data_IF_331664209584
#
_entry.id   IF_331664209584
#
_cell.length_a   1.000
_cell.length_b   1.000
_cell.length_c   1.000
_cell.angle_alpha   90.00
_cell.angle_beta   90.00
_cell.angle_gamma   90.00
#
_symmetry.space_group_name_H-M   'P 1'
#
loop_
_entity.id
_entity.type
_entity.pdbx_description
1 polymer ?
#
# COMPACT_ATOMS: atom_id res chain seq x y z
N UNK A 1 2.31 6.36 4.70
CA UNK A 1 0.88 6.46 4.56
C UNK A 1 -0.28 5.69 3.44
N UNK A 2 0.11 6.05 2.40
CA UNK A 2 -1.00 5.38 1.04
C UNK A 2 -0.43 3.27 1.11
N UNK A 3 -0.19 3.10 1.25
CA UNK A 3 0.45 1.53 1.64
C UNK A 3 -0.24 0.98 2.52
N UNK A 4 -0.22 1.84 3.96
CA UNK A 4 -1.02 1.18 5.12
C UNK A 4 -2.14 1.57 4.89
N UNK A 5 -3.09 2.67 4.39
CA UNK A 5 -4.06 2.48 4.42
C UNK A 5 -4.94 1.44 3.54
N UNK A 6 -3.79 1.16 2.47
CA UNK A 6 -3.95 0.21 1.28
C UNK A 6 -4.00 -1.30 1.70
N UNK A 7 -3.97 -1.18 2.94
CA UNK A 7 -3.82 -2.60 3.66
C UNK A 7 -4.81 -2.52 4.56
N UNK A 8 -5.44 -1.94 4.78
CA UNK A 8 -7.39 -1.70 5.89
C UNK A 8 -6.99 -1.39 7.22
N UNK A 9 -5.42 -0.33 6.99
CA UNK A 9 -4.94 0.50 8.58
C UNK A 9 -6.30 1.36 8.54
N UNK A 10 -6.64 1.16 9.86
CA UNK A 10 -7.11 2.33 10.78
C UNK A 10 -6.07 3.99 10.50
N UNK A 11 -6.54 5.19 10.51
CA UNK A 11 -5.73 6.37 11.04
C UNK A 11 -5.03 5.88 12.33
N UNK A 12 -5.79 5.87 13.47
CA UNK A 12 -5.18 5.25 14.57
C UNK A 12 -4.15 4.29 15.02
N UNK A 13 -4.11 3.76 14.01
CA UNK A 13 -3.14 2.50 13.94
C UNK A 13 -1.65 2.74 13.35
N UNK A 14 -1.96 3.60 12.44
CA UNK A 14 -1.06 4.47 11.52
C UNK A 14 -0.34 5.21 12.36
N UNK A 15 -1.38 5.72 13.60
CA UNK A 15 -0.74 7.19 14.21
C UNK A 15 0.28 6.38 15.59
N UNK A 16 -0.60 5.06 16.25
CA UNK A 16 0.32 4.28 16.96
C UNK A 16 1.85 3.72 16.57
N UNK A 17 1.74 3.43 15.37
CA UNK A 17 3.14 2.68 14.77
C UNK A 17 4.01 3.76 14.22
N UNK A 18 3.46 5.07 13.97
CA UNK A 18 4.74 6.32 14.25
C UNK A 18 5.02 6.62 15.56
N UNK A 19 4.08 6.26 16.25
CA UNK A 19 4.39 6.76 18.01
C UNK A 19 5.61 5.74 18.40
N UNK A 20 5.50 4.50 18.20
CA UNK A 20 6.19 3.56 18.47
C UNK A 20 7.68 3.22 18.61
N UNK A 21 7.88 4.11 17.18
CA UNK A 21 9.72 4.44 16.69
C UNK A 21 10.09 3.34 15.42
N UNK A 22 8.96 2.49 15.19
CA UNK A 22 9.24 1.07 13.80
C UNK A 22 8.64 1.99 12.91
N UNK A 23 8.12 3.40 12.60
CA UNK A 23 8.23 3.95 11.63
C UNK A 23 9.51 5.06 11.48
N UNK A 24 9.64 5.17 10.33
CA UNK A 24 11.05 5.96 9.05
C UNK A 24 10.13 7.71 9.45
N UNK A 25 8.75 7.65 9.97
CA UNK A 25 7.78 8.91 10.23
C UNK A 25 8.54 9.51 11.68
N UNK A 26 8.94 10.85 11.90
CA UNK A 26 9.51 11.64 13.41
C UNK A 26 7.96 12.41 13.12
N UNK A 27 7.71 12.50 14.46
CA UNK A 27 6.65 13.83 14.52
C UNK A 27 5.45 12.90 15.41
N UNK A 28 4.13 13.72 15.68
CA UNK A 28 2.95 13.70 16.30
C UNK A 28 1.91 13.82 14.77
N UNK A 29 1.15 12.99 15.09
CA UNK A 29 -0.18 13.54 14.27
C UNK A 29 -0.74 14.89 13.79
N UNK A 30 -0.47 15.62 15.31
CA UNK A 30 -0.80 17.20 14.89
C UNK A 30 -0.09 17.47 14.48
N UNK A 31 1.66 17.09 14.39
CA UNK A 31 2.80 17.82 13.52
C UNK A 31 2.42 17.58 11.81
N UNK A 32 1.51 16.43 11.57
CA UNK A 32 1.16 16.43 9.93
C UNK A 32 0.64 17.58 8.97
N UNK A 33 0.29 18.45 9.33
CA UNK A 33 -0.56 19.33 9.21
C UNK A 33 0.54 20.64 8.56
N UNK A 34 0.78 21.13 8.08
CA UNK A 34 1.34 22.56 8.08
C UNK A 34 0.14 23.75 8.48
N UNK A 35 0.39 24.69 9.56
CA UNK A 35 -0.16 25.25 9.98
C UNK A 35 -0.08 26.63 9.05
N UNK A 36 -1.37 27.26 8.39
CA UNK A 36 -2.92 26.86 8.61
C UNK A 36 -3.72 25.65 8.12
N UNK A 37 -3.24 24.85 7.31
CA UNK A 37 -3.74 23.83 6.69
C UNK A 37 -4.75 22.85 7.70
N UNK A 38 -5.95 22.74 7.75
CA UNK A 38 -6.82 21.60 8.15
C UNK A 38 -6.92 20.56 7.63
N UNK A 39 -6.37 20.15 6.41
CA UNK A 39 -5.83 19.04 5.89
C UNK A 39 -5.14 19.44 4.62
N UNK A 40 -4.42 17.79 4.41
CA UNK A 40 -3.59 17.30 3.08
C UNK A 40 -4.09 16.64 2.26
N UNK A 41 -4.11 16.54 0.85
CA UNK A 41 -4.48 15.73 0.39
C UNK A 41 -3.37 15.14 -0.63
N UNK A 42 -3.70 13.46 -0.67
CA UNK A 42 -2.57 12.57 -1.06
C UNK A 42 -3.56 12.11 -2.17
N UNK A 43 -3.17 11.56 -3.82
CA UNK A 43 -3.70 11.34 -4.90
C UNK A 43 -2.32 10.81 -5.95
N UNK A 44 -3.05 10.10 -6.91
CA UNK A 44 -2.26 9.94 -8.02
C UNK A 44 -3.02 8.97 -9.14
N UNK A 45 -2.68 9.25 -10.37
CA UNK A 45 -3.16 8.61 -11.44
C UNK A 45 -2.46 7.27 -12.27
N UNK A 46 -3.57 6.41 -12.20
CA UNK A 46 -3.12 5.00 -12.37
C UNK A 46 -3.88 4.36 -13.99
N UNK A 47 -2.88 3.77 -14.69
CA UNK A 47 -3.05 3.51 -15.78
C UNK A 47 -3.68 2.14 -15.93
N UNK A 48 -4.73 1.48 -16.62
CA UNK A 48 -4.74 0.33 -16.41
C UNK A 48 -5.77 -0.21 -15.82
N UNK A 49 -6.57 1.14 -14.93
CA UNK A 49 -7.85 1.05 -14.35
C UNK A 49 -9.19 0.04 -14.68
N UNK A 50 -9.55 -0.53 -14.24
CA UNK A 50 -11.55 -1.13 -14.43
C UNK A 50 -12.11 0.43 -15.31
N UNK A 51 -12.09 -0.51 -16.25
CA UNK A 51 -13.27 0.74 -17.09
C UNK A 51 -12.68 2.32 -17.33
N UNK A 52 -11.45 2.72 -17.00
CA UNK A 52 -10.75 3.79 -17.40
C UNK A 52 -10.57 4.88 -15.91
N UNK A 53 -11.18 4.09 -14.50
CA UNK A 53 -11.45 5.07 -13.40
C UNK A 53 -10.09 4.99 -12.54
N UNK A 54 -9.25 6.12 -13.14
CA UNK A 54 -7.61 5.58 -12.21
C UNK A 54 -7.38 6.78 -12.17
N UNK A 55 -8.44 8.30 -11.79
CA UNK A 55 -7.95 9.31 -10.47
C UNK A 55 -8.49 9.18 -9.79
N UNK A 56 -7.63 9.18 -8.41
CA UNK A 56 -7.77 8.99 -6.84
C UNK A 56 -7.11 9.81 -6.16
N UNK A 57 -8.09 10.93 -5.36
CA UNK A 57 -7.51 11.59 -4.30
C UNK A 57 -8.24 11.60 -3.02
N UNK A 58 -7.39 11.17 -2.03
CA UNK A 58 -8.15 11.29 -0.28
C UNK A 58 -7.73 12.64 0.52
N UNK A 59 -8.30 12.70 1.17
CA UNK A 59 -7.96 14.23 2.00
C UNK A 59 -7.93 13.72 3.60
N UNK A 60 -6.63 14.07 4.24
CA UNK A 60 -6.52 13.83 5.53
C UNK A 60 -6.80 14.63 6.25
N UNK A 61 -7.81 14.90 7.39
CA UNK A 61 -7.24 16.53 8.03
C UNK A 61 -7.84 15.89 9.72
N UNK A 62 -7.63 16.79 10.68
CA UNK A 62 -7.43 16.53 12.09
C UNK A 62 -8.60 17.12 12.70
N UNK A 63 -9.40 16.12 13.28
CA UNK A 63 -10.90 16.57 13.84
C UNK A 63 -10.63 15.89 15.43
N UNK A 64 -10.79 16.75 16.05
CA UNK A 64 -10.72 16.46 17.70
C UNK A 64 -9.45 15.55 17.96
N UNK A 65 -8.32 16.23 17.48
CA UNK A 65 -7.23 15.52 17.31
C UNK A 65 -7.10 14.05 16.91
N UNK A 66 -7.93 14.15 16.30
CA UNK A 66 -7.90 12.86 15.63
C UNK A 66 -7.82 12.55 14.02
N UNK A 67 -6.78 12.21 13.70
CA UNK A 67 -6.75 12.04 12.36
C UNK A 67 -7.91 11.22 11.53
N UNK A 68 -8.71 12.00 10.24
CA UNK A 68 -9.86 11.47 9.48
C UNK A 68 -9.73 11.50 8.35
N UNK A 69 -10.53 10.53 7.45
CA UNK A 69 -10.71 11.14 6.14
C UNK A 69 -11.94 11.85 6.22
N UNK A 70 -11.35 13.11 5.26
CA UNK A 70 -12.43 14.43 5.20
C UNK A 70 -12.94 14.52 3.63
N UNK A 71 -12.13 13.36 2.70
CA UNK A 71 -12.43 13.81 1.36
C UNK A 71 -11.55 12.72 0.77
N UNK A 72 -12.23 11.94 -0.09
CA UNK A 72 -11.81 10.70 -1.08
C UNK A 72 -12.85 10.82 -2.15
N UNK A 73 -12.49 10.49 -3.54
CA UNK A 73 -12.82 10.42 -4.48
C UNK A 73 -12.26 9.62 -5.58
N UNK A 74 -12.53 8.93 -6.73
CA UNK A 74 -12.21 8.41 -7.55
C UNK A 74 -13.24 8.92 -9.13
N UNK A 75 -12.44 9.65 -10.05
CA UNK A 75 -12.81 10.59 -10.85
C UNK A 75 -12.26 9.63 -12.33
N UNK A 76 -12.79 9.93 -13.42
CA UNK A 76 -12.70 9.32 -14.77
C UNK A 76 -12.87 10.44 -16.05
N UNK A 77 -11.19 10.91 -15.95
CA UNK A 77 -11.46 11.77 -17.30
C UNK A 77 -12.27 11.50 -18.80
N UNK A 78 -13.66 12.80 -18.38
CA UNK A 78 -14.48 12.93 -19.83
C UNK A 78 -15.96 12.33 -18.73
N UNK A 79 -16.02 11.85 -18.08
CA UNK A 79 -17.71 11.37 -16.65
C UNK A 79 -17.01 12.99 -16.22
N UNK A 80 -18.52 13.12 -16.33
CA UNK A 80 -19.33 14.25 -15.52
C UNK A 80 -19.71 14.11 -13.60
N UNK A 81 -19.34 12.96 -13.53
CA UNK A 81 -20.31 12.19 -12.26
C UNK A 81 -18.77 11.53 -11.75
N UNK A 82 -18.43 11.47 -10.82
CA UNK A 82 -17.11 10.83 -9.97
C UNK A 82 -17.42 8.96 -10.32
N UNK A 83 -17.33 7.90 -9.77
CA UNK A 83 -17.44 7.09 -9.25
C UNK A 83 -17.69 6.88 -7.77
N UNK A 84 -16.97 7.48 -7.51
CA UNK A 84 -17.50 7.96 -5.41
C UNK A 84 -17.10 8.83 -5.18
N UNK A 85 -17.97 9.80 -4.11
CA UNK A 85 -16.99 10.77 -3.43
C UNK A 85 -17.61 10.47 -2.24
N UNK A 86 -16.62 11.20 -1.22
CA UNK A 86 -17.34 11.13 -0.46
C UNK A 86 -18.27 13.19 -0.04
N UNK A 87 -18.96 13.27 0.64
CA UNK A 87 -19.94 14.06 0.29
C UNK A 87 -20.58 14.33 1.59
N UNK A 88 -19.90 15.64 2.51
CA UNK A 88 -20.42 16.04 3.97
C UNK A 88 -18.67 16.37 4.46
N UNK A 89 -19.30 17.21 5.60
CA UNK A 89 -17.80 17.65 6.28
C UNK A 89 -18.16 16.70 7.48
N UNK A 90 -16.48 16.24 7.61
CA UNK A 90 -16.70 15.22 9.18
C UNK A 90 -17.18 15.85 10.23
N UNK A 91 -17.54 15.59 11.64
CA UNK A 91 -18.51 15.93 12.61
C UNK A 91 -17.25 15.58 13.98
N UNK A 92 -17.28 15.98 14.60
CA UNK A 92 -16.87 16.12 15.60
C UNK A 92 -17.61 14.69 16.70
N UNK A 93 -18.80 14.93 16.48
CA UNK A 93 -19.68 13.49 16.73
C UNK A 93 -19.83 12.30 16.75
N UNK A 94 -19.41 12.22 15.39
CA UNK A 94 -19.55 11.03 14.50
C UNK A 94 -18.50 10.21 13.78
N UNK A 95 -17.57 9.01 13.40
CA UNK A 95 -17.35 8.45 12.82
C UNK A 95 -17.54 8.16 11.21
N UNK A 96 -18.97 8.47 11.46
CA UNK A 96 -19.94 8.36 9.97
C UNK A 96 -19.92 9.67 9.05
N UNK A 97 -19.44 9.13 7.70
CA UNK A 97 -19.47 10.25 6.57
C UNK A 97 -19.96 9.80 5.39
N UNK A 98 -21.11 10.39 4.99
CA UNK A 98 -21.93 9.61 3.55
C UNK A 98 -20.57 9.72 2.41
N UNK A 99 -21.45 8.84 1.36
CA UNK A 99 -20.31 8.49 0.14
C UNK A 99 -21.36 8.39 -1.16
N UNK A 100 -21.42 9.53 -1.65
CA UNK A 100 -22.14 9.28 -3.03
C UNK A 100 -21.11 8.40 -3.68
N UNK A 101 -22.08 7.67 -4.71
CA UNK A 101 -21.27 6.88 -5.57
C UNK A 101 -22.53 7.03 -6.83
N UNK A 102 -21.76 6.58 -8.17
CA UNK A 102 -22.34 6.61 -9.45
C UNK A 102 -23.31 5.08 -9.71
N UNK A 103 -24.54 5.08 -9.49
CA UNK A 103 -25.33 3.99 -10.04
C UNK A 103 -25.24 4.06 -11.61
N UNK A 104 -24.66 4.42 -11.72
CA UNK A 104 -24.54 4.32 -13.65
C UNK A 104 -25.56 5.29 -14.75
N UNK A 105 -26.42 5.58 -13.32
CA UNK A 105 -28.07 6.28 -13.87
C UNK A 105 -28.18 7.36 -14.56
N UNK A 106 -28.55 8.10 -15.22
CA UNK A 106 -28.85 9.69 -15.23
C UNK A 106 -29.86 9.79 -14.37
N UNK A 107 -29.33 11.54 -13.41
CA UNK A 107 -30.29 11.88 -13.15
C UNK A 107 -29.41 13.07 -11.55
N UNK A 108 -30.03 13.40 -11.29
CA UNK A 108 -29.10 14.37 -10.22
C UNK A 108 -28.90 14.29 -9.08
N UNK A 109 -29.52 13.05 -8.40
CA UNK A 109 -29.60 12.52 -6.97
C UNK A 109 -28.50 11.25 -7.29
N UNK A 110 -27.53 10.96 -6.60
CA UNK A 110 -26.77 9.95 -6.53
C UNK A 110 -27.32 9.45 -4.95
N UNK A 111 -27.27 7.64 -5.04
CA UNK A 111 -27.20 7.46 -3.71
C UNK A 111 -25.66 7.34 -3.10
N UNK A 112 -26.31 7.06 -1.50
CA UNK A 112 -25.35 7.29 -0.62
C UNK A 112 -25.27 5.98 0.41
N UNK A 113 -23.94 5.74 0.47
CA UNK A 113 -23.60 4.60 1.40
C UNK A 113 -22.90 5.36 2.71
N UNK A 114 -23.35 4.90 3.90
CA UNK A 114 -22.68 5.06 5.32
C UNK A 114 -20.96 4.76 5.13
N UNK A 115 -19.76 5.21 5.35
CA UNK A 115 -18.69 4.94 5.79
C UNK A 115 -18.26 4.98 6.80
N UNK A 116 -16.98 4.40 7.07
CA UNK A 116 -16.27 4.92 8.68
C UNK A 116 -15.12 6.23 7.60
N UNK A 117 -15.06 7.48 8.39
CA UNK A 117 -13.79 8.36 8.36
C UNK A 117 -12.37 7.81 9.09
N UNK A 118 -12.62 6.92 9.35
CA UNK A 118 -11.23 6.03 9.86
C UNK A 118 -10.61 5.30 9.72
N UNK A 119 -11.22 4.87 8.41
CA UNK A 119 -10.29 3.94 7.02
C UNK A 119 -10.76 4.36 6.03
N UNK A 120 -9.88 4.54 5.02
CA UNK A 120 -9.96 4.83 3.15
C UNK A 120 -11.24 3.92 2.76
N UNK A 121 -12.03 5.35 2.04
CA UNK A 121 -13.51 4.48 1.46
C UNK A 121 -13.36 3.51 0.46
N UNK A 122 -11.98 3.52 -0.46
CA UNK A 122 -11.79 2.18 -1.43
C UNK A 122 -11.77 1.16 -0.58
N UNK A 123 -11.18 1.33 0.42
CA UNK A 123 -11.06 -0.25 1.26
C UNK A 123 -12.63 -0.66 1.33
N UNK A 124 -13.41 0.10 1.96
CA UNK A 124 -14.45 0.10 2.87
C UNK A 124 -15.73 -0.34 1.78
N UNK A 125 -15.66 -0.14 0.49
CA UNK A 125 -15.98 -0.20 -1.46
C UNK A 125 -16.27 -1.38 -1.94
N UNK A 126 -15.47 -2.42 -1.16
CA UNK A 126 -15.15 -3.56 -1.86
C UNK A 126 -16.25 -4.38 -2.13
N UNK A 127 -17.00 -4.04 -1.03
CA UNK A 127 -18.28 -5.21 -1.11
C UNK A 127 -19.16 -5.12 -1.63
N UNK A 128 -19.63 -5.75 -2.85
CA UNK A 128 -20.50 -5.44 -3.45
C UNK A 128 -21.99 -5.67 -3.18
N UNK A 129 -22.49 -6.08 -2.18
CA UNK A 129 -23.55 -6.14 -1.42
C UNK A 129 -23.91 -4.77 -0.63
N UNK A 130 -23.28 -3.66 -0.20
CA UNK A 130 -23.20 -2.29 0.30
C UNK A 130 -24.11 -2.13 -0.82
N UNK A 131 -24.04 -1.94 -2.04
CA UNK A 131 -24.69 -1.09 -3.01
C UNK A 131 -25.86 -1.76 -3.28
N UNK A 132 -27.18 -0.71 -3.53
CA UNK A 132 -28.19 -1.53 -3.87
C UNK A 132 -28.24 -2.36 -4.86
N UNK A 133 -29.83 -3.49 -4.62
CA UNK A 133 -29.66 -4.84 -5.50
C UNK A 133 -30.06 -4.42 -6.94
N UNK A 134 -30.66 -2.96 -7.14
CA UNK A 134 -30.80 -2.90 -8.67
C UNK A 134 -29.48 -1.86 -9.09
N UNK A 135 -28.50 -1.64 -8.42
CA UNK A 135 -27.53 -0.67 -8.71
C UNK A 135 -26.28 -2.13 -9.39
N UNK A 136 -26.37 -2.63 -10.35
CA UNK A 136 -25.68 -4.04 -10.78
C UNK A 136 -24.42 -3.55 -11.22
N UNK A 137 -24.24 -2.26 -11.96
CA UNK A 137 -22.64 -1.65 -12.04
C UNK A 137 -21.87 -1.23 -11.60
N UNK A 138 -22.73 -0.56 -10.56
CA UNK A 138 -22.21 -0.12 -9.01
C UNK A 138 -21.25 -0.73 -8.41
N UNK A 139 -22.20 -2.86 -8.36
CA UNK A 139 -21.89 -3.76 -7.19
C UNK A 139 -20.71 -4.35 -8.25
N UNK A 140 -20.37 -3.97 -9.32
CA UNK A 140 -19.27 -5.00 -10.19
C UNK A 140 -18.22 -3.88 -10.78
N UNK A 141 -18.57 -2.34 -10.76
CA UNK A 141 -17.35 -1.67 -11.31
C UNK A 141 -16.47 -0.49 -10.14
N UNK A 142 -17.37 -0.80 -8.79
CA UNK A 142 -16.89 -0.06 -8.13
C UNK A 142 -16.23 -0.88 -7.07
N UNK A 143 -16.38 -2.04 -6.64
CA UNK A 143 -16.02 -3.01 -6.03
C UNK A 143 -14.40 -3.34 -6.72
N UNK A 144 -14.59 -3.19 -7.90
CA UNK A 144 -13.51 -3.96 -9.03
C UNK A 144 -12.56 -3.05 -9.37
N UNK A 145 -12.65 -1.36 -9.82
CA UNK A 145 -11.80 -0.66 -8.96
C UNK A 145 -11.12 -0.27 -7.63
N UNK A 146 -11.81 -0.21 -7.21
CA UNK A 146 -11.40 0.00 -5.78
C UNK A 146 -10.25 -0.71 -5.19
N UNK A 147 -10.45 -2.57 -5.43
CA UNK A 147 -9.60 -3.49 -5.23
C UNK A 147 -8.68 -2.94 -6.36
N UNK A 148 -8.99 -2.73 -7.48
CA UNK A 148 -7.51 -2.55 -7.84
C UNK A 148 -6.61 -1.18 -7.52
N UNK A 149 -7.22 -0.54 -7.00
CA UNK A 149 -6.64 0.75 -6.07
C UNK A 149 -5.46 0.57 -4.82
N UNK A 150 -6.60 -0.40 -3.92
CA UNK A 150 -6.03 -1.00 -3.12
C UNK A 150 -4.42 -2.19 -3.27
N UNK A 151 -4.63 -2.85 -4.88
CA UNK A 151 -3.58 -3.35 -4.76
C UNK A 151 -2.79 -2.80 -5.19
N UNK A 152 -2.87 -2.00 -6.62
CA UNK A 152 -1.62 -0.88 -6.55
C UNK A 152 -0.92 -0.51 -5.23
N UNK A 153 -1.49 0.72 -4.61
CA UNK A 153 -1.24 1.30 -3.22
C UNK A 153 -0.17 0.27 -2.52
N UNK A 154 -1.03 -1.05 -2.41
CA UNK A 154 -0.52 -1.79 -1.16
C UNK A 154 1.14 -1.91 -1.75
N UNK A 155 1.31 -2.45 -3.19
CA UNK A 155 2.14 -2.64 -4.19
C UNK A 155 3.52 -1.59 -4.13
N UNK A 156 3.10 -0.38 -3.65
CA UNK A 156 3.88 0.63 -3.28
C UNK A 156 4.63 0.47 -2.07
N UNK A 157 5.93 0.10 -2.18
CA UNK A 157 6.75 -0.15 -1.32
C UNK A 157 7.55 0.96 -0.97
N UNK A 158 8.07 1.57 0.51
CA UNK A 158 8.85 2.34 0.54
C UNK A 158 10.39 1.14 1.28
N UNK A 159 11.77 1.37 0.33
CA UNK A 159 12.16 0.70 0.72
C UNK A 159 13.73 1.74 1.46
N UNK A 160 13.71 1.07 2.69
CA UNK A 160 14.35 1.96 4.00
C UNK A 160 15.90 1.25 4.31
N UNK A 161 16.34 0.22 3.00
CA UNK A 161 17.10 -0.97 3.48
C UNK A 161 18.09 -0.63 4.90
N UNK A 162 18.26 -1.62 5.94
CA UNK A 162 19.02 -1.29 6.73
C UNK A 162 19.85 -2.40 6.66
N UNK A 163 21.70 -2.60 6.15
CA UNK A 163 22.43 -3.69 6.05
C UNK A 163 22.50 -4.26 6.67
N UNK A 164 22.76 -4.31 8.92
CA UNK A 164 22.85 -4.54 9.47
C UNK A 164 21.99 -5.58 9.56
N UNK A 165 20.61 -5.26 9.14
CA UNK A 165 19.21 -6.12 9.64
C UNK A 165 19.19 -7.26 8.40
N UNK A 166 19.71 -7.22 7.33
CA UNK A 166 19.28 -7.67 5.53
C UNK A 166 20.54 -9.04 5.78
N UNK A 167 21.20 -9.11 6.42
CA UNK A 167 22.17 -10.38 6.99
C UNK A 167 21.96 -11.39 7.77
N UNK A 168 21.08 -11.12 8.76
CA UNK A 168 20.45 -12.37 9.19
C UNK A 168 19.70 -13.02 8.73
N UNK A 169 19.24 -14.51 9.67
CA UNK A 169 18.64 -15.63 9.11
C UNK A 169 16.72 -14.83 9.50
N UNK A 170 16.12 -15.33 8.00
CA UNK A 170 14.81 -15.10 8.00
C UNK A 170 13.96 -16.22 8.43
N UNK A 171 12.70 -16.03 8.78
CA UNK A 171 11.57 -16.94 8.38
C UNK A 171 11.06 -17.23 6.87
N UNK A 172 11.37 -18.56 6.46
CA UNK A 172 11.74 -18.68 5.11
C UNK A 172 9.74 -18.33 4.26
N UNK A 173 8.98 -18.25 4.93
CA UNK A 173 7.61 -17.74 4.48
C UNK A 173 7.05 -16.50 5.00
N UNK A 174 8.59 -15.55 5.35
CA UNK A 174 8.23 -14.02 5.14
C UNK A 174 8.96 -13.15 3.95
N UNK A 175 7.90 -13.74 2.78
CA UNK A 175 8.33 -13.53 1.48
C UNK A 175 8.03 -12.71 0.79
N UNK A 176 7.64 -11.89 1.49
CA UNK A 176 7.24 -10.43 0.85
C UNK A 176 8.10 -9.33 1.10
N UNK A 177 8.93 -8.62 0.94
CA UNK A 177 9.95 -7.95 1.01
C UNK A 177 9.49 -6.69 1.97
N UNK A 178 10.06 -7.13 3.07
CA UNK A 178 9.79 -5.56 4.22
C UNK A 178 10.61 -4.35 3.69
N UNK A 179 9.98 -3.32 4.49
CA UNK A 179 10.53 -1.85 3.87
C UNK A 179 12.19 -1.73 4.86
N UNK A 180 12.64 -2.22 5.29
CA UNK A 180 13.88 -2.26 5.97
C UNK A 180 14.82 -3.53 5.32
N UNK A 181 14.02 -4.33 4.48
CA UNK A 181 15.45 -5.39 3.63
C UNK A 181 15.48 -6.45 4.98
N UNK A 182 14.80 -6.14 6.01
CA UNK A 182 15.03 -7.52 6.99
C UNK A 182 15.17 -9.11 6.75
N UNK A 183 13.97 -9.50 5.74
CA UNK A 183 13.70 -10.73 5.55
C UNK A 183 14.48 -10.88 3.95
N UNK A 184 15.04 -10.19 3.66
CA UNK A 184 16.11 -10.56 2.53
C UNK A 184 16.39 -11.96 2.35
N UNK A 185 17.05 -12.23 3.03
CA UNK A 185 17.43 -14.04 3.04
C UNK A 185 16.13 -14.79 2.44
N UNK A 186 15.19 -15.07 2.71
CA UNK A 186 13.64 -15.04 3.04
C UNK A 186 13.22 -15.37 1.51
N UNK A 187 12.94 -14.03 0.89
CA UNK A 187 12.33 -13.41 -0.40
C UNK A 187 13.53 -14.17 -1.16
N UNK A 188 15.09 -13.81 -1.66
CA UNK A 188 15.73 -14.07 -2.80
C UNK A 188 15.83 -15.89 -2.18
N UNK A 189 15.75 -16.58 -1.04
CA UNK A 189 15.56 -17.75 -0.74
C UNK A 189 14.07 -18.32 -1.59
N UNK A 190 12.87 -17.61 -1.57
CA UNK A 190 11.68 -17.99 -2.56
C UNK A 190 11.87 -17.76 -3.99
N UNK A 191 12.68 -16.64 -4.20
CA UNK A 191 12.97 -16.33 -5.87
C UNK A 191 13.91 -17.22 -6.27
N UNK A 192 14.94 -17.83 -5.66
CA UNK A 192 15.49 -18.96 -6.09
C UNK A 192 15.19 -20.56 -6.08
N UNK A 193 13.95 -21.09 -5.67
CA UNK A 193 13.03 -21.66 -5.63
C UNK A 193 12.59 -22.07 -7.16
N UNK A 194 12.59 -20.95 -7.93
CA UNK A 194 11.68 -21.20 -9.72
C UNK A 194 13.72 -20.87 -10.20
N UNK A 195 14.20 -21.99 -10.90
CA UNK A 195 15.39 -22.49 -12.10
C UNK A 195 15.67 -20.67 -12.86
N UNK A 196 14.24 -20.19 -13.49
CA UNK A 196 14.34 -19.43 -14.33
C UNK A 196 14.46 -17.87 -13.13
N UNK A 197 14.00 -18.05 -12.33
CA UNK A 197 14.36 -16.41 -11.75
C UNK A 197 15.65 -16.29 -11.10
N UNK A 198 16.22 -18.00 -9.96
CA UNK A 198 17.31 -17.89 -9.90
C UNK A 198 18.45 -17.47 -10.95
N UNK A 199 18.48 -17.98 -12.20
CA UNK A 199 19.32 -17.70 -13.13
C UNK A 199 18.94 -16.49 -13.30
N UNK A 200 18.35 -15.26 -13.54
CA UNK A 200 17.96 -13.79 -13.91
C UNK A 200 18.85 -13.56 -12.63
N UNK A 201 18.49 -13.68 -11.35
CA UNK A 201 19.03 -13.12 -10.26
C UNK A 201 20.73 -13.14 -10.09
N UNK A 202 21.11 -14.57 -10.48
CA UNK A 202 22.29 -14.49 -10.48
C UNK A 202 22.91 -13.57 -11.85
N UNK A 203 22.42 -13.79 -12.96
CA UNK A 203 22.99 -12.51 -13.84
C UNK A 203 22.78 -11.13 -13.07
N UNK A 204 21.82 -10.73 -12.85
CA UNK A 204 21.67 -9.02 -11.80
C UNK A 204 23.19 -8.92 -11.20
N UNK A 205 23.46 -10.11 -10.15
CA UNK A 205 24.12 -9.90 -9.09
C UNK A 205 25.33 -9.51 -9.65
N UNK A 206 25.89 -10.86 -10.72
CA UNK A 206 27.47 -11.37 -11.57
C UNK A 206 27.41 -9.83 -12.42
N UNK A 207 26.38 -8.69 -12.45
CA UNK A 207 26.61 -7.34 -13.05
C UNK A 207 27.11 -5.79 -12.04
N UNK A 208 27.27 -6.66 -10.56
CA UNK A 208 27.52 -5.96 -9.81
C UNK A 208 29.09 -5.36 -9.56
N UNK A 209 29.50 -4.14 -9.68
CA UNK A 209 30.97 -4.05 -9.27
C UNK A 209 31.74 -4.55 -8.37
N UNK A 210 31.30 -5.57 -7.41
CA UNK A 210 31.96 -5.68 -6.52
C UNK A 210 32.34 -7.35 -5.67
N UNK A 211 32.95 -7.85 -6.60
CA UNK A 211 33.61 -9.12 -6.34
C UNK A 211 33.22 -10.38 -7.23
N UNK A 212 33.88 -11.00 -7.69
CA UNK A 212 33.21 -12.69 -8.76
C UNK A 212 32.48 -13.12 -7.87
N UNK A 213 31.21 -13.22 -7.28
CA UNK A 213 30.51 -13.71 -6.96
C UNK A 213 29.54 -14.72 -8.43
N UNK A 214 30.31 -16.06 -8.10
CA UNK A 214 29.85 -17.18 -8.76
C UNK A 214 28.07 -17.89 -8.74
N UNK A 215 27.82 -17.69 -7.44
CA UNK A 215 26.32 -18.07 -7.52
C UNK A 215 25.93 -17.89 -5.68
N UNK A 216 24.77 -17.89 -5.41
CA UNK A 216 23.99 -17.71 -3.91
C UNK A 216 23.29 -19.42 -3.73
N UNK A 217 23.73 -19.13 -2.22
CA UNK A 217 23.50 -20.16 -1.38
C UNK A 217 22.45 -19.92 -0.42
N UNK A 218 21.90 -20.78 0.39
CA UNK A 218 21.01 -20.37 1.10
C UNK A 218 21.60 -21.70 2.85
N UNK A 219 21.95 -21.10 3.43
CA UNK A 219 22.08 -21.69 5.16
C UNK A 219 20.49 -22.17 6.16
N UNK A 220 19.96 -23.03 5.60
CA UNK A 220 18.73 -23.57 6.47
C UNK A 220 19.19 -24.00 7.91
N UNK A 221 17.97 -23.88 8.71
CA UNK A 221 17.85 -24.22 10.27
C UNK A 221 16.61 -24.93 10.08
N UNK A 222 16.62 -25.73 11.28
CA UNK A 222 15.62 -26.90 11.84
C UNK A 222 13.94 -26.26 12.02
N UNK A 223 14.64 -24.87 12.17
CA UNK A 223 13.42 -23.40 12.57
C UNK A 223 12.57 -23.24 11.63
N UNK A 224 13.36 -23.82 9.78
CA UNK A 224 12.98 -23.04 8.70
C UNK A 224 12.98 -21.47 8.78
N UNK A 225 14.38 -21.29 9.30
CA UNK A 225 14.92 -19.94 9.32
C UNK A 225 15.95 -20.29 7.74
N UNK A 226 16.21 -19.15 7.52
CA UNK A 226 17.35 -18.91 6.47
C UNK A 226 17.94 -17.99 6.41
N UNK A 227 19.42 -17.92 5.82
CA UNK A 227 20.37 -16.86 5.23
C UNK A 227 20.84 -17.10 4.63
N UNK A 228 21.04 -16.12 3.25
CA UNK A 228 21.70 -15.97 2.35
C UNK A 228 23.07 -15.95 2.30
N UNK A 229 24.17 -16.70 1.54
CA UNK A 229 25.10 -17.06 1.77
C UNK A 229 25.97 -16.49 0.06
N UNK A 230 26.61 -15.84 0.19
CA UNK A 230 27.37 -15.44 -1.47
C UNK A 230 28.62 -16.49 -1.79
N UNK A 231 28.26 -17.11 -2.84
CA UNK A 231 29.60 -17.71 -3.35
C UNK A 231 30.61 -17.08 -4.28
N UNK A 232 31.34 -17.06 -4.18
CA UNK A 232 32.56 -16.05 -5.00
C UNK A 232 34.13 -17.00 -5.14
N UNK A 233 34.47 -16.32 -6.34
CA UNK A 233 36.11 -17.37 -6.71
C UNK A 233 36.71 -16.05 -5.97
N UNK A 234 37.98 -16.19 -4.76
CA UNK A 234 38.93 -15.59 -3.77
C UNK A 234 39.70 -15.36 -5.51
N UNK A 235 39.81 -13.57 -5.80
CA UNK A 235 40.58 -12.81 -6.80
C UNK A 235 42.18 -13.36 -5.83
N UNK A 236 42.80 -14.66 -6.33
CA UNK A 236 44.40 -14.74 -5.84
C UNK A 236 45.00 -13.33 -6.80
N UNK A 237 44.79 -12.02 -6.55
CA UNK A 237 45.82 -10.84 -6.41
C UNK A 237 46.54 -10.50 -5.43
N UNK A 238 47.89 -10.63 -5.05
CA UNK A 238 48.84 -10.21 -4.11
C UNK A 238 49.01 -8.68 -3.77
N UNK A 239 49.19 -8.82 -2.06
CA UNK A 239 50.50 -7.93 -2.06
C UNK A 239 49.96 -6.67 -2.35
#
# INVERSE_FOLDING_TARGET
MLNWLAKGSRLEDITRSIQSGDAVVRGQANDLLRDPLASFSLGGRFEGMPKGWGHFEISIGLVADQLVVTAESVVKPGEAVPLYQVDGRANDHTDEIRVAYNNFKRGKNKPHIPCSNRQAIFYQLETPGRFESAHHDSQRIIPAVTKAIRETLRNVVFLDPRPALMRDYAYVKDDLIKEDGSNLSAVLYRISQEPEQKTRLLAFIKSLPEQDITDIEFIKTDRNDVMVRLVGVASENGF
#
